data_IF_184708209672
#
_entry.id   IF_184708209672
#
_cell.length_a   1.000
_cell.length_b   1.000
_cell.length_c   1.000
_cell.angle_alpha   90.00
_cell.angle_beta   90.00
_cell.angle_gamma   90.00
#
_symmetry.space_group_name_H-M   'P 1'
#
loop_
_entity.id
_entity.type
_entity.pdbx_description
1 polymer ?
#
# COMPACT_ATOMS: atom_id res chain seq x y z
N UNK A 1 -39.86 -37.83 22.32
CA UNK A 1 -39.67 -36.65 20.93
C UNK A 1 -39.53 -35.08 21.82
N UNK A 2 -39.52 -35.15 23.14
CA UNK A 2 -39.04 -33.63 24.14
C UNK A 2 -38.23 -33.16 24.25
N UNK A 3 -37.01 -33.73 24.00
CA UNK A 3 -35.20 -33.07 23.93
C UNK A 3 -34.81 -32.22 23.13
N UNK A 4 -35.42 -32.44 22.04
CA UNK A 4 -34.95 -31.68 20.50
C UNK A 4 -35.57 -29.81 20.92
N UNK A 5 -36.76 -30.15 20.85
CA UNK A 5 -37.49 -28.64 21.32
C UNK A 5 -36.86 -28.00 22.37
N UNK A 6 -35.83 -28.18 23.17
CA UNK A 6 -35.28 -27.61 24.21
C UNK A 6 -33.91 -27.37 24.16
N UNK A 7 -33.30 -28.33 23.49
CA UNK A 7 -32.05 -27.97 22.40
C UNK A 7 -32.27 -26.79 21.45
N UNK A 8 -32.92 -26.69 20.79
CA UNK A 8 -33.00 -25.99 19.64
C UNK A 8 -33.67 -24.45 20.52
N UNK A 9 -34.10 -24.41 21.14
CA UNK A 9 -33.77 -23.27 22.29
C UNK A 9 -32.78 -22.83 22.55
N UNK A 10 -32.64 -23.68 22.97
CA UNK A 10 -31.27 -23.40 24.09
C UNK A 10 -30.12 -22.78 22.75
N UNK A 11 -29.95 -23.45 22.04
CA UNK A 11 -29.17 -23.25 20.94
C UNK A 11 -29.14 -21.71 20.34
N UNK A 12 -30.46 -21.46 19.67
CA UNK A 12 -31.16 -19.98 19.52
C UNK A 12 -30.66 -18.85 20.21
N UNK A 13 -31.39 -18.81 21.61
CA UNK A 13 -30.85 -17.85 23.14
C UNK A 13 -29.35 -17.87 22.95
N UNK A 14 -28.19 -18.57 22.68
CA UNK A 14 -26.82 -18.39 22.86
C UNK A 14 -26.57 -18.12 21.69
N UNK A 15 -27.27 -17.83 20.18
CA UNK A 15 -27.00 -17.37 19.36
C UNK A 15 -27.43 -16.06 19.12
N UNK A 16 -27.98 -15.36 19.93
CA UNK A 16 -28.87 -14.02 20.51
C UNK A 16 -28.59 -13.78 21.03
N UNK A 17 -27.56 -13.96 21.88
CA UNK A 17 -26.83 -13.12 23.63
C UNK A 17 -25.29 -13.45 22.83
N UNK A 18 -24.67 -13.97 21.62
CA UNK A 18 -23.60 -13.89 21.15
C UNK A 18 -23.33 -12.30 20.65
N UNK A 19 -22.29 -11.21 21.24
CA UNK A 19 -21.90 -9.57 20.62
C UNK A 19 -21.26 -10.19 19.56
N UNK A 20 -21.14 -9.15 18.86
CA UNK A 20 -20.41 -9.65 17.63
C UNK A 20 -18.79 -9.59 17.81
N UNK A 21 -17.68 -9.81 17.74
CA UNK A 21 -16.13 -9.07 17.85
C UNK A 21 -15.99 -8.67 16.44
N UNK A 22 -16.18 -7.20 17.28
CA UNK A 22 -15.42 -6.61 15.39
C UNK A 22 -13.63 -7.05 15.72
N UNK A 23 -12.95 -7.87 14.77
CA UNK A 23 -11.66 -7.54 14.90
C UNK A 23 -11.00 -6.47 14.27
N UNK A 24 -9.73 -6.24 14.43
CA UNK A 24 -9.00 -5.14 14.32
C UNK A 24 -8.32 -4.96 12.92
N UNK A 25 -8.73 -3.93 12.09
CA UNK A 25 -8.13 -3.66 10.44
C UNK A 25 -6.83 -3.73 10.70
N UNK A 26 -6.16 -4.12 9.92
CA UNK A 26 -4.41 -4.05 9.29
C UNK A 26 -4.60 -3.69 7.97
N UNK A 27 -3.65 -2.53 7.90
CA UNK A 27 -3.47 -2.59 6.47
C UNK A 27 -1.23 -2.76 6.44
N UNK A 28 -1.38 -3.28 5.57
CA UNK A 28 0.45 -3.66 4.77
C UNK A 28 0.72 -3.01 4.03
N UNK A 29 1.76 -2.03 3.93
CA UNK A 29 2.61 -1.24 2.67
C UNK A 29 4.00 -2.01 2.58
N UNK A 30 4.27 -2.74 1.59
CA UNK A 30 5.96 -2.58 1.33
C UNK A 30 6.29 -1.64 0.12
N UNK A 31 7.31 -1.08 0.98
CA UNK A 31 8.09 -0.01 0.15
C UNK A 31 8.95 0.00 -0.52
N UNK A 32 9.82 0.81 -1.50
CA UNK A 32 10.72 1.11 -2.78
C UNK A 32 10.94 -0.18 -3.70
N UNK A 33 9.65 0.04 -3.95
CA UNK A 33 9.68 -0.86 -5.87
C UNK A 33 10.14 -0.19 -6.60
N UNK A 34 10.80 -0.66 -7.44
CA UNK A 34 10.70 -0.74 -8.73
C UNK A 34 12.46 -0.62 -8.99
N UNK A 35 13.20 -1.20 -7.98
CA UNK A 35 14.67 -1.44 -8.35
C UNK A 35 15.23 -3.07 -8.63
N UNK A 36 14.54 -3.75 -7.40
CA UNK A 36 14.81 -5.24 -7.52
C UNK A 36 12.85 -6.53 -7.93
N UNK A 37 13.33 -6.32 -9.70
CA UNK A 37 12.14 -6.84 -9.85
C UNK A 37 12.22 -8.15 -9.49
N UNK A 38 13.21 -8.88 -8.68
CA UNK A 38 13.40 -10.34 -8.97
C UNK A 38 12.88 -10.35 -6.91
N UNK A 39 13.11 -9.91 -6.11
CA UNK A 39 12.65 -9.56 -5.18
C UNK A 39 11.60 -9.05 -4.85
N UNK A 40 10.98 -7.98 -5.92
CA UNK A 40 9.35 -7.88 -6.07
C UNK A 40 8.23 -8.49 -5.91
N UNK A 41 8.53 -9.31 -7.34
CA UNK A 41 8.20 -10.21 -7.89
C UNK A 41 7.62 -11.36 -6.65
N UNK A 42 8.07 -11.75 -6.00
CA UNK A 42 8.02 -12.34 -4.49
C UNK A 42 7.08 -11.71 -4.00
N UNK A 43 6.90 -10.54 -3.60
CA UNK A 43 5.94 -9.96 -2.87
C UNK A 43 4.33 -9.68 -3.62
N UNK A 44 4.64 -9.62 -4.63
CA UNK A 44 3.87 -9.37 -5.53
C UNK A 44 2.83 -11.54 -5.87
N UNK A 45 3.77 -12.02 -5.60
CA UNK A 45 3.02 -13.55 -5.11
C UNK A 45 2.34 -13.70 -4.20
N UNK A 46 2.44 -12.45 -2.77
CA UNK A 46 1.25 -12.18 -1.77
C UNK A 46 0.39 -11.84 -1.97
N UNK A 47 -0.82 -12.40 -0.70
CA UNK A 47 -2.29 -11.64 -1.10
C UNK A 47 -2.15 -10.63 -1.06
N UNK A 48 -3.28 -10.35 -2.26
CA UNK A 48 -3.22 -9.10 -2.71
C UNK A 48 -4.24 -7.97 -1.85
N UNK A 49 -4.18 -8.57 -0.23
CA UNK A 49 -4.30 -7.34 0.50
C UNK A 49 -2.64 -6.42 0.95
N UNK A 50 -2.14 -7.13 0.69
CA UNK A 50 -0.75 -6.15 0.92
C UNK A 50 -0.42 -5.00 -0.28
N UNK A 51 -0.24 -3.86 0.42
CA UNK A 51 -0.03 -2.67 -0.75
C UNK A 51 1.59 -2.30 -0.58
N UNK A 52 1.36 -1.69 -2.27
CA UNK A 52 3.27 -1.17 -2.38
C UNK A 52 3.40 -0.09 -3.06
N UNK A 53 4.64 0.65 -2.64
CA UNK A 53 4.93 1.44 -2.85
C UNK A 53 6.12 2.09 -3.61
N UNK A 54 5.81 2.61 -4.79
CA UNK A 54 6.83 2.80 -5.89
C UNK A 54 7.45 3.83 -6.16
N UNK A 55 8.57 3.74 -6.07
CA UNK A 55 9.61 5.08 -6.26
C UNK A 55 9.49 5.50 -7.98
N UNK A 56 9.10 6.65 -7.93
CA UNK A 56 8.65 7.02 -9.41
C UNK A 56 9.72 7.06 -10.29
N UNK A 57 10.98 7.49 -10.45
CA UNK A 57 12.30 7.74 -10.94
C UNK A 57 12.66 6.55 -11.44
N UNK A 58 12.38 5.18 -10.61
CA UNK A 58 13.15 3.89 -10.55
C UNK A 58 13.07 3.36 -11.93
N UNK A 59 14.07 2.61 -12.13
CA UNK A 59 14.22 2.22 -13.45
C UNK A 59 12.72 1.17 -13.80
N UNK A 60 12.06 0.75 -13.22
CA UNK A 60 11.43 -0.63 -13.56
C UNK A 60 10.07 0.23 -12.95
N UNK A 61 9.80 1.57 -12.22
CA UNK A 61 8.74 2.09 -11.62
C UNK A 61 6.93 1.51 -12.29
N UNK A 62 6.90 1.90 -13.85
CA UNK A 62 6.29 1.71 -14.55
C UNK A 62 5.72 0.20 -14.95
N UNK A 63 6.55 -0.25 -14.43
CA UNK A 63 6.51 -2.20 -15.17
C UNK A 63 5.81 -2.39 -13.68
N UNK A 64 6.51 -2.03 -12.65
CA UNK A 64 6.43 -2.69 -11.04
C UNK A 64 5.21 -2.17 -11.06
N UNK A 65 4.56 -1.13 -11.07
CA UNK A 65 3.51 -0.34 -10.39
C UNK A 65 2.09 -1.05 -11.52
N UNK A 66 2.43 -1.02 -12.64
CA UNK A 66 1.81 -2.17 -13.99
C UNK A 66 1.02 -3.59 -13.43
N UNK A 67 2.21 -4.03 -12.93
CA UNK A 67 2.05 -5.63 -11.93
C UNK A 67 1.83 -5.75 -11.12
N UNK A 68 1.82 -4.78 -9.97
CA UNK A 68 1.28 -4.99 -8.99
C UNK A 68 -0.44 -4.68 -8.86
N UNK A 69 -0.95 -3.75 -9.70
CA UNK A 69 -2.28 -3.58 -9.96
C UNK A 69 -3.11 -4.53 -10.71
N UNK A 70 -2.19 -5.57 -11.99
CA UNK A 70 -2.92 -6.55 -12.19
C UNK A 70 -2.83 -7.80 -11.72
N UNK A 71 -2.14 -7.67 -10.65
CA UNK A 71 -2.16 -9.10 -9.58
C UNK A 71 -2.83 -8.08 -8.54
N UNK A 72 -3.89 -7.15 -8.18
CA UNK A 72 -4.94 -6.78 -7.60
C UNK A 72 -4.24 -5.77 -6.05
N UNK A 73 -2.75 -5.77 -6.24
CA UNK A 73 -2.47 -5.19 -5.39
C UNK A 73 -2.99 -3.37 -5.39
N UNK A 74 -3.07 -2.77 -4.09
CA UNK A 74 -2.86 -1.43 -3.90
C UNK A 74 -1.92 -1.15 -4.20
N UNK A 75 -1.71 -0.17 -5.19
CA UNK A 75 -0.62 0.87 -5.50
C UNK A 75 -0.32 2.56 -5.01
N UNK A 76 0.65 2.54 -4.14
CA UNK A 76 1.25 3.85 -4.16
C UNK A 76 2.71 4.65 -4.53
N UNK A 77 2.59 5.91 -4.86
CA UNK A 77 3.54 6.72 -5.12
C UNK A 77 4.67 6.96 -3.85
N UNK A 78 5.42 6.17 -3.80
CA UNK A 78 6.50 6.40 -2.94
C UNK A 78 7.54 7.35 -3.25
N UNK A 79 7.20 8.62 -2.60
CA UNK A 79 7.74 9.50 -3.32
C UNK A 79 9.04 10.39 -2.54
N UNK A 80 10.06 10.49 -2.96
CA UNK A 80 11.21 10.80 -2.20
C UNK A 80 11.39 12.10 -1.79
N UNK A 81 11.58 12.47 -0.38
CA UNK A 81 11.47 13.56 0.20
C UNK A 81 13.25 13.83 1.51
N UNK A 82 13.72 14.85 1.38
CA UNK A 82 14.83 15.30 1.99
C UNK A 82 14.81 15.16 3.59
N UNK A 83 15.78 14.04 3.95
CA UNK A 83 15.86 13.33 5.14
C UNK A 83 16.49 14.71 6.07
N UNK A 84 16.52 14.60 7.25
CA UNK A 84 17.04 15.22 7.82
C UNK A 84 18.79 15.22 8.19
N UNK A 85 19.14 13.97 7.92
CA UNK A 85 20.43 12.71 7.55
C UNK A 85 21.20 13.63 6.50
N UNK A 86 22.80 13.25 6.28
CA UNK A 86 23.05 13.03 5.51
C UNK A 86 23.26 11.85 4.55
N UNK A 87 21.86 11.05 3.49
CA UNK A 87 21.70 10.13 2.71
C UNK A 87 21.79 10.46 1.37
N UNK A 88 22.53 9.72 0.70
CA UNK A 88 22.17 10.05 -1.14
C UNK A 88 20.57 10.13 -1.34
N UNK A 89 20.39 11.14 -2.02
CA UNK A 89 19.15 11.37 -2.54
C UNK A 89 19.30 10.89 -4.02
N UNK A 90 17.85 10.14 -4.41
CA UNK A 90 16.77 10.20 -5.43
C UNK A 90 16.66 11.04 -6.35
N UNK A 91 16.69 10.79 -7.53
CA UNK A 91 16.18 11.85 -8.56
C UNK A 91 14.62 12.76 -7.82
N UNK A 92 14.60 13.64 -8.20
CA UNK A 92 13.32 14.94 -7.71
C UNK A 92 13.13 14.82 -6.22
N UNK A 93 13.79 14.14 -5.56
CA UNK A 93 13.28 14.42 -3.67
C UNK A 93 13.38 15.38 -3.43
N UNK A 94 12.23 15.70 -3.57
CA UNK A 94 11.47 16.83 -2.47
C UNK A 94 12.00 17.98 -1.70
N UNK A 95 12.55 19.17 -1.64
CA UNK A 95 13.00 19.66 -0.38
C UNK A 95 12.55 20.80 0.27
N UNK A 96 12.67 21.45 1.42
CA UNK A 96 11.93 22.65 1.76
C UNK A 96 11.80 24.00 1.57
N UNK A 97 13.05 23.82 0.27
CA UNK A 97 13.21 25.03 -0.22
C UNK A 97 12.64 25.35 -1.48
N UNK A 98 12.28 24.34 -2.58
CA UNK A 98 11.70 24.32 -3.63
C UNK A 98 10.72 25.13 -3.64
N UNK A 99 10.07 25.43 -4.47
CA UNK A 99 8.65 26.55 -5.12
C UNK A 99 8.04 25.31 -4.55
N UNK A 100 6.64 25.95 -5.12
CA UNK A 100 5.36 25.12 -5.34
C UNK A 100 5.02 24.99 -6.82
N UNK A 101 5.71 25.40 -7.67
CA UNK A 101 6.16 25.47 -8.91
C UNK A 101 6.72 23.55 -9.78
N UNK A 102 7.46 23.83 -8.66
CA UNK A 102 8.28 22.76 -8.71
C UNK A 102 8.36 21.78 -7.85
N UNK A 103 7.03 21.46 -6.72
CA UNK A 103 6.62 20.89 -5.96
C UNK A 103 5.77 20.11 -7.07
N UNK A 104 5.04 20.97 -7.68
CA UNK A 104 3.62 20.51 -8.26
C UNK A 104 3.97 19.83 -9.85
N UNK A 105 5.21 20.02 -10.26
CA UNK A 105 5.95 19.53 -11.61
C UNK A 105 6.26 17.82 -11.35
N UNK A 106 7.34 17.67 -10.21
CA UNK A 106 7.89 16.94 -9.42
C UNK A 106 6.77 15.36 -9.60
N UNK A 107 5.56 16.14 -8.22
CA UNK A 107 4.89 15.30 -8.50
C UNK A 107 3.79 14.57 -9.81
N UNK A 108 3.36 16.21 -10.50
CA UNK A 108 3.30 15.64 -11.81
C UNK A 108 3.52 14.03 -12.46
N UNK A 109 5.16 14.68 -12.93
CA UNK A 109 5.81 13.54 -12.87
C UNK A 109 5.79 12.08 -12.36
N UNK A 110 5.32 12.18 -11.07
CA UNK A 110 5.40 11.06 -10.28
C UNK A 110 4.39 10.03 -10.57
N UNK A 111 3.22 11.06 -10.60
CA UNK A 111 1.82 10.25 -11.27
C UNK A 111 1.61 9.56 -12.17
N UNK A 112 2.70 10.61 -13.38
CA UNK A 112 2.74 9.64 -14.81
C UNK A 112 3.33 8.86 -15.06
N UNK A 113 4.54 8.41 -13.67
CA UNK A 113 5.63 7.29 -13.95
C UNK A 113 5.05 6.06 -13.14
N UNK A 114 4.25 6.35 -12.43
CA UNK A 114 3.49 5.22 -11.56
C UNK A 114 2.18 5.43 -11.75
N UNK A 115 1.24 4.48 -13.17
CA UNK A 115 0.14 4.45 -12.89
C UNK A 115 -0.83 3.85 -12.24
N UNK A 116 -1.86 3.70 -12.22
CA UNK A 116 -2.73 3.18 -11.29
C UNK A 116 -2.52 3.70 -9.84
N UNK A 117 -1.52 4.38 -9.22
CA UNK A 117 -1.56 4.70 -8.00
C UNK A 117 -3.02 5.66 -7.65
N UNK A 118 -3.28 4.99 -6.30
CA UNK A 118 -4.28 5.77 -5.55
C UNK A 118 -3.86 6.65 -4.49
N UNK A 119 -2.91 6.78 -4.15
CA UNK A 119 -1.85 7.76 -2.51
C UNK A 119 -1.03 7.70 -2.93
N UNK A 120 -0.15 8.75 -2.01
CA UNK A 120 1.32 8.62 -1.80
C UNK A 120 1.42 8.50 -0.63
N UNK A 121 2.88 7.61 -0.80
CA UNK A 121 3.63 7.39 0.76
C UNK A 121 5.03 8.17 0.55
N UNK A 122 5.50 8.69 2.21
CA UNK A 122 7.04 9.20 1.69
C UNK A 122 7.72 8.01 1.22
N UNK A 123 8.99 8.88 1.11
CA UNK A 123 10.38 7.96 1.17
C UNK A 123 11.38 8.79 2.01
N UNK A 124 12.18 8.60 3.27
CA UNK A 124 12.42 9.04 3.94
C UNK A 124 11.76 10.52 4.80
N UNK A 125 11.64 11.71 3.96
CA UNK A 125 11.53 12.78 4.56
C UNK A 125 10.21 13.41 4.72
#
# INVERSE_FOLDING_TARGET
MFPFRRNVLAFAALLALSSPVLAGKLAIVIDDFGYRPHNENQVLAMPSAISVAVLPDSPHAREMATKAHNSGHEVLIHLPMAPLSKQPLEKNTLRPEMSSDEIERIIRSAVNNVPYAVGINNHMG
#
